data_IF_148277553094
#
_entry.id   IF_148277553094
#
_cell.length_a   1.000
_cell.length_b   1.000
_cell.length_c   1.000
_cell.angle_alpha   90.00
_cell.angle_beta   90.00
_cell.angle_gamma   90.00
#
_symmetry.space_group_name_H-M   'P 1'
#
loop_
_entity.id
_entity.type
_entity.pdbx_description
1 polymer ?
#
# COMPACT_ATOMS: atom_id res chain seq x y z
N UNK A 1 4.46 -14.80 -6.28
CA UNK A 1 3.51 -14.41 -6.78
C UNK A 1 3.20 -13.29 -7.62
N UNK A 2 2.86 -12.98 -8.57
CA UNK A 2 2.81 -11.33 -9.63
C UNK A 2 1.13 -11.33 -8.99
N UNK A 3 1.32 -9.72 -8.67
CA UNK A 3 0.05 -8.58 -8.16
C UNK A 3 -0.48 -8.56 -9.64
N UNK A 4 -1.39 -8.91 -9.52
CA UNK A 4 -2.59 -8.20 -10.60
C UNK A 4 -2.79 -6.82 -10.41
N UNK A 5 -2.94 -6.33 -11.47
CA UNK A 5 -3.32 -5.35 -11.67
C UNK A 5 -5.11 -4.64 -11.10
N UNK A 6 -6.12 -5.56 -11.24
CA UNK A 6 -6.78 -5.82 -10.19
C UNK A 6 -6.60 -5.93 -8.65
N UNK A 7 -5.62 -6.66 -8.13
CA UNK A 7 -5.50 -6.62 -6.80
C UNK A 7 -5.01 -5.08 -6.53
N UNK A 8 -4.14 -4.75 -7.03
CA UNK A 8 -3.49 -2.89 -6.72
C UNK A 8 -5.10 -2.14 -7.10
N UNK A 9 -5.63 -2.52 -8.16
CA UNK A 9 -6.68 -0.98 -7.74
C UNK A 9 -7.37 -1.24 -6.53
N UNK A 10 -7.47 -2.72 -6.11
CA UNK A 10 -8.77 -3.11 -4.79
C UNK A 10 -8.07 -2.44 -3.56
N UNK A 11 -6.47 -2.64 -3.65
CA UNK A 11 -5.34 -2.18 -2.62
C UNK A 11 -5.64 -0.79 -2.15
N UNK A 12 -5.81 0.04 -3.36
CA UNK A 12 -5.81 1.70 -3.37
C UNK A 12 -6.98 2.35 -3.10
N UNK A 13 -8.26 1.56 -3.35
CA UNK A 13 -9.05 1.75 -2.98
C UNK A 13 -9.98 1.25 -1.11
N UNK A 14 -8.96 -0.08 -0.98
CA UNK A 14 -9.26 -0.01 0.32
C UNK A 14 -8.20 0.67 1.33
N UNK A 15 -7.22 0.97 0.90
CA UNK A 15 -6.26 2.56 1.33
C UNK A 15 -7.29 3.30 1.94
N UNK A 16 -7.74 3.84 0.97
CA UNK A 16 -8.52 5.20 0.80
C UNK A 16 -9.80 5.10 2.04
N UNK A 17 -10.17 3.76 2.19
CA UNK A 17 -11.71 3.27 2.88
C UNK A 17 -10.93 3.32 4.77
N UNK A 18 -9.30 2.80 4.27
CA UNK A 18 -8.76 3.13 5.99
C UNK A 18 -8.33 3.94 6.53
N UNK A 19 -8.02 4.83 5.54
CA UNK A 19 -6.92 6.02 5.86
C UNK A 19 -7.91 7.08 6.83
N UNK A 20 -9.23 7.31 6.95
CA UNK A 20 -9.88 7.91 7.65
C UNK A 20 -10.17 7.22 9.21
N UNK A 21 -10.02 5.63 9.34
CA UNK A 21 -10.61 4.80 10.44
C UNK A 21 -8.68 4.65 11.15
N UNK A 22 -7.38 5.08 10.94
CA UNK A 22 -6.51 4.80 11.12
C UNK A 22 -5.83 6.05 11.61
N UNK A 23 -5.71 6.37 12.91
CA UNK A 23 -4.86 7.61 13.33
C UNK A 23 -3.51 7.36 14.10
N UNK A 24 -2.82 8.38 14.27
CA UNK A 24 -1.72 8.06 15.09
C UNK A 24 -1.46 7.40 16.37
N UNK A 25 -3.19 7.66 17.21
CA UNK A 25 -3.46 6.99 18.40
C UNK A 25 -3.67 5.29 18.20
N UNK A 26 -4.01 5.00 16.98
CA UNK A 26 -4.68 3.83 16.77
C UNK A 26 -3.42 2.49 16.92
N UNK A 27 -3.59 1.74 17.56
CA UNK A 27 -2.84 0.71 18.25
C UNK A 27 -2.20 0.03 16.87
N UNK A 28 -0.73 -0.83 16.63
CA UNK A 28 -0.36 -1.45 15.67
C UNK A 28 -1.25 -3.06 15.41
N UNK A 29 -1.64 -2.98 16.86
CA UNK A 29 -2.60 -4.63 16.71
C UNK A 29 -3.92 -4.41 16.39
N UNK A 30 -4.63 -2.95 15.84
CA UNK A 30 -5.73 -2.57 15.29
C UNK A 30 -5.42 -3.78 14.04
N UNK A 31 -7.62 -3.95 13.67
CA UNK A 31 -7.23 -4.85 12.85
C UNK A 31 -7.27 -3.91 11.70
N UNK A 32 -7.81 -2.45 11.42
CA UNK A 32 -7.57 -1.78 10.92
C UNK A 32 -6.15 -1.24 10.19
N UNK A 33 -5.43 -0.93 11.06
CA UNK A 33 -3.69 -0.73 11.00
C UNK A 33 -3.23 -1.62 10.83
N UNK A 34 -3.86 -3.01 10.66
CA UNK A 34 -2.72 -4.28 10.46
C UNK A 34 -3.49 -4.26 8.83
N UNK A 35 -4.64 -4.01 8.96
CA UNK A 35 -5.30 -4.20 6.87
C UNK A 35 -4.64 -3.12 6.33
N UNK A 36 -4.34 -2.08 6.78
CA UNK A 36 -4.08 -1.16 6.25
C UNK A 36 -2.57 -1.11 5.91
N UNK A 37 -1.68 -2.14 6.72
CA UNK A 37 -0.40 -2.44 6.51
C UNK A 37 -0.12 -3.35 5.19
N UNK A 38 -1.02 -4.37 5.17
CA UNK A 38 -1.21 -5.34 4.23
C UNK A 38 -1.38 -5.23 3.07
N UNK A 39 -2.65 -4.29 2.96
CA UNK A 39 -2.96 -3.81 1.39
C UNK A 39 -1.49 -2.68 1.21
N UNK A 40 -0.63 -1.76 1.86
CA UNK A 40 -0.01 -0.97 1.19
C UNK A 40 1.40 -1.77 1.42
N UNK A 41 1.39 -2.77 1.40
CA UNK A 41 2.35 -3.85 0.94
C UNK A 41 2.08 -4.27 -0.42
N UNK A 42 0.86 -4.59 -0.69
CA UNK A 42 0.34 -5.10 -2.06
C UNK A 42 0.72 -3.59 -2.67
N UNK A 43 0.54 -2.47 -2.89
CA UNK A 43 0.33 -1.57 -3.31
C UNK A 43 2.27 -1.38 -3.61
N UNK A 44 2.93 -1.32 -3.01
CA UNK A 44 4.55 -0.90 -2.78
C UNK A 44 5.00 -2.13 -3.62
N UNK A 45 4.41 -3.44 -3.44
CA UNK A 45 5.05 -4.33 -4.55
C UNK A 45 4.70 -4.72 -5.92
N UNK A 46 3.52 -3.51 -6.07
CA UNK A 46 3.00 -3.61 -7.18
C UNK A 46 3.82 -2.64 -7.80
N UNK A 47 3.64 -1.39 -7.53
CA UNK A 47 4.50 0.09 -8.00
C UNK A 47 6.14 -0.29 -8.10
N UNK A 48 6.75 -1.22 -7.10
CA UNK A 48 8.16 -1.36 -7.68
C UNK A 48 8.18 -1.91 -8.96
N UNK A 49 7.73 -2.47 -9.17
CA UNK A 49 7.26 -3.37 -10.84
C UNK A 49 7.11 -2.59 -12.13
N UNK A 50 5.88 -1.97 -11.82
CA UNK A 50 5.53 -1.40 -12.59
C UNK A 50 5.54 0.00 -12.90
N UNK A 51 6.05 1.06 -11.52
CA UNK A 51 6.51 2.38 -11.69
C UNK A 51 7.49 2.70 -10.82
N UNK A 52 8.71 1.94 -11.56
CA UNK A 52 10.25 2.43 -10.54
C UNK A 52 10.63 3.65 -10.67
N UNK A 53 10.71 3.97 -9.30
CA UNK A 53 11.35 5.60 -9.67
C UNK A 53 13.04 5.28 -9.97
N UNK A 54 12.79 6.21 -11.58
CA UNK A 54 13.97 6.61 -12.15
C UNK A 54 14.93 7.03 -11.14
N UNK A 55 15.97 6.31 -10.26
CA UNK A 55 17.29 6.58 -9.78
C UNK A 55 17.50 7.80 -10.75
N UNK A 56 17.77 8.75 -10.38
CA UNK A 56 18.78 10.31 -10.44
C UNK A 56 19.90 9.41 -11.02
N UNK A 57 20.28 9.12 -12.06
CA UNK A 57 21.23 8.97 -11.99
C UNK A 57 22.15 10.20 -12.44
N UNK A 58 23.24 10.83 -11.79
CA UNK A 58 23.88 12.13 -11.97
C UNK A 58 24.62 12.73 -10.04
N UNK A 59 25.44 11.69 -10.34
CA UNK A 59 26.41 12.15 -9.43
C UNK A 59 27.82 12.82 -10.23
#
# INVERSE_FOLDING_TARGET
MEISKQQYEYALNRIEDLLPLVTEETPASDKNAIELTIVSDVVEAYEKIHYPIATAEGE
#
